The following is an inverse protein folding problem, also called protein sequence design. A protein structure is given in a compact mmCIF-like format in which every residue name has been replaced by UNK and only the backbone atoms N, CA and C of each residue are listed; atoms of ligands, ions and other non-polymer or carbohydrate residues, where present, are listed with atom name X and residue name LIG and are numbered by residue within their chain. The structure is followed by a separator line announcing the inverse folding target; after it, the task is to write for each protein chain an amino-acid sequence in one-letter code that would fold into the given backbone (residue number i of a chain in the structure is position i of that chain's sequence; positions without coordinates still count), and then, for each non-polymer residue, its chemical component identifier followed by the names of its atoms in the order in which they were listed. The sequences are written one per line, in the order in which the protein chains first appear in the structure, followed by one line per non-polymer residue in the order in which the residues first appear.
data_IF_697123927438
#
_entry.id   IF_697123927438
#
_cell.length_a   1.000
_cell.length_b   1.000
_cell.length_c   1.000
_cell.angle_alpha   90.00
_cell.angle_beta   90.00
_cell.angle_gamma   90.00
#
_symmetry.space_group_name_H-M   'P 1'
#
loop_
_entity.id
_entity.type
_entity.pdbx_description
1 polymer ?
#
# COMPACT_ATOMS: atom_id res chain seq x y z
N UNK A 1 -2.07 -16.59 -5.62
CA UNK A 1 -2.72 -15.40 -4.23
C UNK A 1 -2.18 -14.49 -4.90
N UNK A 2 -2.00 -13.21 -5.04
CA UNK A 2 -1.79 -11.64 -5.93
C UNK A 2 -1.12 -11.21 -4.74
N UNK A 3 0.21 -10.91 -5.00
CA UNK A 3 1.06 -9.78 -4.54
C UNK A 3 1.39 -8.33 -4.69
N UNK A 4 0.74 -7.42 -3.91
CA UNK A 4 0.42 -6.05 -4.36
C UNK A 4 1.07 -5.28 -3.66
N UNK A 5 1.86 -3.72 -4.49
CA UNK A 5 2.40 -2.57 -3.79
C UNK A 5 1.12 -1.79 -3.90
N UNK A 6 0.95 -1.53 -2.69
CA UNK A 6 -0.08 -0.53 -2.08
C UNK A 6 1.25 1.07 -2.56
N UNK A 7 0.80 2.32 -3.02
CA UNK A 7 1.12 3.78 -2.68
C UNK A 7 0.41 4.49 -1.77
N UNK A 8 0.41 5.09 -1.08
CA UNK A 8 -0.61 6.66 -0.82
C UNK A 8 0.20 7.58 -0.02
N UNK A 9 -0.03 8.93 -0.68
CA UNK A 9 0.67 9.71 -0.45
C UNK A 9 -0.52 11.13 0.16
N UNK A 10 -0.31 11.01 1.73
CA UNK A 10 -1.40 12.25 2.36
C UNK A 10 -0.59 13.47 2.31
N UNK A 11 -1.58 14.34 2.30
CA UNK A 11 -1.82 15.83 2.04
C UNK A 11 -0.64 16.59 2.87
N UNK A 12 -0.10 15.63 4.18
CA UNK A 12 0.79 16.19 4.92
C UNK A 12 2.45 16.45 4.16
N UNK A 13 2.55 15.94 2.98
CA UNK A 13 3.52 16.08 2.34
C UNK A 13 5.15 15.59 3.25
N UNK A 14 5.12 14.50 4.37
CA UNK A 14 5.44 13.94 4.75
C UNK A 14 6.46 12.71 4.26
N UNK A 15 5.94 11.83 3.32
CA UNK A 15 6.50 11.06 3.05
C UNK A 15 5.57 10.19 1.62
N UNK A 16 5.97 8.81 1.59
CA UNK A 16 5.72 8.08 0.58
C UNK A 16 5.04 6.68 1.09
N UNK A 17 4.35 6.59 1.60
CA UNK A 17 3.42 5.17 2.16
C UNK A 17 3.72 4.03 1.38
N UNK A 18 4.29 3.14 1.66
CA UNK A 18 4.76 1.81 0.45
C UNK A 18 4.22 0.95 1.39
N UNK A 19 3.37 -0.53 0.92
CA UNK A 19 2.58 -1.19 1.58
C UNK A 19 2.55 -2.40 0.53
N UNK A 20 3.83 -3.94 0.76
CA UNK A 20 3.82 -4.85 0.01
C UNK A 20 2.77 -5.88 0.85
N UNK A 21 1.96 -6.12 0.13
CA UNK A 21 0.47 -6.84 0.80
C UNK A 21 0.44 -8.14 0.06
N UNK A 22 0.00 -9.75 0.91
CA UNK A 22 -0.41 -10.53 0.12
C UNK A 22 -1.72 -10.82 0.42
N UNK A 23 -2.48 -10.64 -0.89
CA UNK A 23 -3.89 -10.71 -0.97
C UNK A 23 -4.62 -12.53 -1.06
N UNK A 24 -5.43 -12.90 0.06
CA UNK A 24 -5.50 -14.27 -0.33
C UNK A 24 -7.32 -14.06 -0.46
N UNK A 25 -7.94 -15.34 -0.79
CA UNK A 25 -9.35 -15.13 -0.93
C UNK A 25 -9.56 -16.93 -1.09
N UNK A 26 -10.85 -16.96 -0.05
CA UNK A 26 -11.44 -18.29 0.74
C UNK A 26 -12.92 -18.08 0.25
N UNK A 27 -13.12 -19.61 -0.39
CA UNK A 27 -14.46 -19.32 -0.87
C UNK A 27 -14.64 -19.79 -2.51
N UNK A 28 -15.85 -19.60 -2.73
CA UNK A 28 -15.99 -19.42 -4.41
C UNK A 28 -17.02 -18.30 -4.86
N UNK A 29 -16.91 -17.50 -6.02
CA UNK A 29 -18.19 -16.68 -5.97
C UNK A 29 -19.68 -17.32 -6.06
N UNK A 30 -20.61 -16.62 -5.54
CA UNK A 30 -20.53 -15.38 -5.21
C UNK A 30 -20.00 -15.04 -3.67
N UNK A 31 -19.52 -16.08 -3.00
CA UNK A 31 -19.42 -16.10 -1.30
C UNK A 31 -18.21 -15.77 -0.75
N UNK A 32 -17.30 -15.67 -2.22
CA UNK A 32 -15.62 -15.37 -1.65
C UNK A 32 -15.42 -14.15 -0.69
N UNK A 33 -14.19 -14.70 0.09
CA UNK A 33 -14.02 -13.67 1.17
C UNK A 33 -12.95 -13.14 1.18
N UNK A 34 -12.38 -12.43 0.82
CA UNK A 34 -10.86 -11.51 0.77
C UNK A 34 -10.24 -11.25 2.27
N UNK A 35 -9.15 -11.82 2.26
CA UNK A 35 -7.89 -11.79 3.56
C UNK A 35 -6.73 -11.07 2.99
N UNK A 36 -5.80 -10.24 3.84
CA UNK A 36 -4.60 -9.61 3.38
C UNK A 36 -3.77 -10.10 4.73
N UNK A 37 -2.92 -10.06 4.10
CA UNK A 37 -1.01 -9.93 5.19
C UNK A 37 -0.63 -8.71 4.51
N UNK A 38 -0.06 -7.80 5.68
CA UNK A 38 1.14 -6.68 5.35
C UNK A 38 2.45 -7.83 5.36
N UNK A 39 2.92 -7.65 4.03
CA UNK A 39 4.92 -8.59 4.53
C UNK A 39 5.44 -7.19 4.91
N UNK A 40 5.12 -6.30 4.35
CA UNK A 40 6.39 -4.86 4.30
C UNK A 40 5.62 -3.61 4.37
N UNK A 41 5.98 -2.55 5.00
CA UNK A 41 5.31 -1.68 4.88
C UNK A 41 6.30 -0.31 5.91
N UNK A 42 6.83 0.72 4.60
CA UNK A 42 7.56 1.52 4.98
C UNK A 42 7.59 2.86 4.73
N UNK A 43 7.29 3.76 5.32
CA UNK A 43 7.66 5.57 4.86
C UNK A 43 9.02 5.66 4.51
N UNK A 44 8.88 6.41 3.08
CA UNK A 44 10.40 6.92 2.33
C UNK A 44 9.71 8.46 2.23
N UNK A 45 10.36 9.37 3.24
CA UNK A 45 10.12 10.90 3.36
C UNK A 45 10.63 11.51 1.94
N UNK A 46 9.77 12.41 2.06
CA UNK A 46 10.04 13.14 0.61
C UNK A 46 11.37 13.61 0.45
N UNK A 47 11.88 13.69 -0.57
CA UNK A 47 13.30 14.85 -0.46
C UNK A 47 12.60 16.66 -0.26
N UNK A 48 13.62 17.54 -0.13
CA UNK A 48 13.49 18.96 0.05
C UNK A 48 12.94 19.72 -1.52
N UNK A 49 13.30 18.86 -2.11
CA UNK A 49 12.97 19.23 -3.68
C UNK A 49 11.48 18.77 -4.26
N UNK A 50 10.87 17.56 -3.98
CA UNK A 50 9.54 16.92 -4.02
C UNK A 50 8.79 18.11 -3.25
N UNK A 51 9.22 18.29 -2.03
CA UNK A 51 8.09 19.08 -1.21
C UNK A 51 7.99 20.45 -1.68
N UNK A 52 9.26 20.99 -2.18
CA UNK A 52 8.80 22.18 -3.08
C UNK A 52 7.93 22.59 -4.22
N UNK A 53 8.09 21.40 -4.70
CA UNK A 53 7.16 20.74 -6.28
C UNK A 53 5.45 20.84 -6.24
N UNK A 54 5.02 20.03 -5.36
CA UNK A 54 3.77 19.45 -4.82
C UNK A 54 3.29 20.36 -3.96
#
# INVERSE_FOLDING_TARGET
MPRVIGLMSGSSLDGLDIAYVNFSSIGNYPEEKWTFDIIHAETIPYSSDWIKKL
#
